data_IF_013483046073
#
_entry.id   IF_013483046073
#
_cell.length_a   1.000
_cell.length_b   1.000
_cell.length_c   1.000
_cell.angle_alpha   90.00
_cell.angle_beta   90.00
_cell.angle_gamma   90.00
#
_symmetry.space_group_name_H-M   'P 1'
#
loop_
_entity.id
_entity.type
_entity.pdbx_description
1 polymer ?
#
# COMPACT_ATOMS: atom_id res chain seq x y z
N UNK A 1 -0.36 5.23 -24.03
CA UNK A 1 0.52 5.09 -22.41
C UNK A 1 1.28 4.05 -22.28
N UNK A 2 2.37 3.32 -21.97
CA UNK A 2 2.75 2.08 -21.60
C UNK A 2 2.32 1.77 -20.20
N UNK A 3 1.29 0.74 -19.57
CA UNK A 3 0.86 0.13 -18.73
C UNK A 3 1.18 0.29 -17.68
N UNK A 4 2.87 0.48 -17.40
CA UNK A 4 4.08 0.92 -16.40
C UNK A 4 3.62 2.29 -15.94
N UNK A 5 3.59 3.45 -16.47
CA UNK A 5 3.07 4.54 -16.45
C UNK A 5 1.58 4.92 -15.80
N UNK A 6 0.37 4.33 -16.47
CA UNK A 6 -0.53 4.05 -15.72
C UNK A 6 -0.51 3.98 -14.22
N UNK A 7 0.13 2.77 -14.19
CA UNK A 7 -0.06 2.30 -12.92
C UNK A 7 1.04 3.15 -12.19
N UNK A 8 2.12 3.62 -12.10
CA UNK A 8 2.47 4.37 -11.52
C UNK A 8 1.76 5.82 -11.23
N UNK A 9 1.15 6.42 -12.08
CA UNK A 9 0.34 7.29 -12.02
C UNK A 9 -0.89 7.21 -11.02
N UNK A 10 -1.48 6.20 -11.08
CA UNK A 10 -2.55 5.58 -10.13
C UNK A 10 -2.22 5.08 -9.08
N UNK A 11 -0.85 4.35 -8.48
CA UNK A 11 -0.39 4.30 -7.76
C UNK A 11 -0.07 6.42 -6.61
N UNK A 12 0.37 6.55 -7.34
CA UNK A 12 0.93 8.08 -7.08
C UNK A 12 -0.42 8.72 -6.37
N UNK A 13 -1.75 8.70 -7.28
CA UNK A 13 -2.61 9.39 -6.96
C UNK A 13 -3.31 8.87 -5.55
N UNK A 14 -3.58 7.40 -5.80
CA UNK A 14 -3.78 6.36 -4.46
C UNK A 14 -2.93 6.89 -2.90
N UNK A 15 -1.87 6.64 -3.24
CA UNK A 15 -0.90 7.44 -2.14
C UNK A 15 -1.28 8.60 -1.22
N UNK A 16 -0.96 9.64 -2.54
CA UNK A 16 -1.08 11.05 -2.19
C UNK A 16 -2.93 11.34 -1.45
N UNK A 17 -3.68 10.68 -2.23
CA UNK A 17 -4.93 10.85 -1.47
C UNK A 17 -5.32 10.03 -0.05
N UNK A 18 -5.01 8.79 -0.26
CA UNK A 18 -4.77 8.24 1.31
C UNK A 18 -4.09 8.74 2.29
N UNK A 19 -2.86 9.82 2.09
CA UNK A 19 -2.23 10.58 2.86
C UNK A 19 -3.29 12.25 3.48
N UNK A 20 -3.40 12.20 2.14
CA UNK A 20 -4.68 13.56 2.57
C UNK A 20 -5.77 13.24 3.44
N UNK A 21 -6.57 11.83 2.90
CA UNK A 21 -7.47 11.58 4.06
C UNK A 21 -7.43 11.26 5.37
N UNK A 22 -6.44 10.56 5.69
CA UNK A 22 -5.79 10.12 7.51
C UNK A 22 -5.01 11.64 7.85
N UNK A 23 -4.64 12.77 7.22
CA UNK A 23 -4.32 13.91 8.21
C UNK A 23 -5.96 14.51 8.28
N UNK A 24 -7.09 14.07 7.65
CA UNK A 24 -8.33 14.97 7.65
C UNK A 24 -8.43 14.14 8.90
N UNK A 25 -9.10 12.74 8.51
CA UNK A 25 -8.88 12.23 10.06
C UNK A 25 -7.86 12.42 11.34
N UNK A 26 -6.89 12.91 11.67
CA UNK A 26 -6.14 13.20 12.48
C UNK A 26 -5.22 12.33 13.05
N UNK A 27 -5.48 11.03 12.25
CA UNK A 27 -4.56 9.46 12.15
C UNK A 27 -3.13 9.61 12.35
N UNK A 28 -2.51 9.79 13.12
CA UNK A 28 -0.85 10.16 13.58
C UNK A 28 -0.27 8.67 13.08
N UNK A 29 -1.02 7.82 13.26
CA UNK A 29 -0.05 6.30 13.43
C UNK A 29 0.49 5.84 12.31
N UNK A 30 1.86 5.44 12.36
CA UNK A 30 2.46 5.24 11.08
C UNK A 30 2.02 3.86 10.53
N UNK A 31 1.38 3.04 11.36
CA UNK A 31 0.79 1.50 11.20
C UNK A 31 0.08 1.40 10.41
N UNK A 32 -1.38 2.80 10.26
CA UNK A 32 -2.70 2.45 9.49
C UNK A 32 -1.82 3.54 7.93
N UNK A 33 -0.81 4.06 8.19
CA UNK A 33 -0.47 4.67 6.91
C UNK A 33 0.44 3.42 6.26
N UNK A 34 1.30 3.00 6.77
CA UNK A 34 1.77 1.44 6.18
C UNK A 34 0.58 0.60 5.76
N UNK A 35 -0.47 0.24 6.60
CA UNK A 35 -1.58 -0.91 6.28
C UNK A 35 -2.04 -0.12 4.65
N UNK A 36 -2.89 0.93 4.70
CA UNK A 36 -3.07 1.85 3.59
C UNK A 36 -2.34 2.09 2.44
N UNK A 37 -1.22 1.83 2.74
CA UNK A 37 -0.52 1.86 1.09
C UNK A 37 0.02 0.58 0.69
N UNK A 38 -0.17 -0.31 1.79
CA UNK A 38 -0.03 -1.60 1.41
C UNK A 38 -1.37 -2.24 0.39
N UNK A 39 -2.51 -1.95 1.02
CA UNK A 39 -4.01 -1.95 0.42
C UNK A 39 -3.78 -1.31 -1.05
N UNK A 40 -3.15 -0.17 -1.24
CA UNK A 40 -3.39 0.64 -2.31
C UNK A 40 -2.53 -0.28 -3.32
N UNK A 41 -1.10 -0.35 -2.94
CA UNK A 41 -0.35 -1.24 -3.56
C UNK A 41 -0.51 -2.54 -4.51
N UNK A 42 -1.30 -3.44 -3.56
CA UNK A 42 -2.18 -4.79 -3.90
C UNK A 42 -3.10 -4.26 -5.13
N UNK A 43 -4.22 -3.16 -4.72
CA UNK A 43 -5.08 -2.57 -5.34
C UNK A 43 -4.90 -3.01 -6.53
N UNK A 44 -3.98 -1.71 -6.67
CA UNK A 44 -3.61 -1.11 -8.02
C UNK A 44 -2.85 -2.36 -9.00
N UNK A 45 -1.96 -2.87 -8.03
CA UNK A 45 -1.40 -4.30 -8.66
C UNK A 45 -2.57 -5.76 -9.18
N UNK A 46 -3.37 -5.61 -8.18
CA UNK A 46 -4.78 -6.67 -9.08
C UNK A 46 -5.34 -5.64 -10.49
N UNK A 47 -5.77 -4.29 -10.09
CA UNK A 47 -6.65 -3.56 -11.28
C UNK A 47 -5.67 -3.87 -12.71
N UNK A 48 -4.19 -3.28 -12.36
CA UNK A 48 -3.32 -3.07 -13.50
C UNK A 48 -2.43 -4.89 -14.26
N UNK A 49 -2.74 -5.57 -13.28
CA UNK A 49 -2.10 -6.70 -12.94
C UNK A 49 -1.32 -7.04 -14.35
N UNK A 50 0.19 -6.35 -13.92
CA UNK A 50 1.38 -7.05 -14.77
C UNK A 50 1.20 -8.22 -14.25
N UNK A 51 1.13 -9.15 -15.39
CA UNK A 51 1.65 -10.65 -15.85
C UNK A 51 3.12 -10.57 -16.07
N UNK A 52 3.44 -10.73 -14.15
CA UNK A 52 4.47 -11.14 -13.74
C UNK A 52 5.04 -12.07 -13.41
N UNK A 53 5.96 -12.71 -13.82
CA UNK A 53 6.19 -13.65 -13.76
C UNK A 53 7.19 -14.49 -12.91
N UNK A 54 7.44 -13.35 -12.08
CA UNK A 54 8.77 -13.08 -11.20
C UNK A 54 8.19 -13.03 -9.64
N UNK A 55 8.59 -13.17 -9.17
CA UNK A 55 8.30 -13.21 -7.45
C UNK A 55 8.09 -11.31 -6.83
N UNK A 56 7.26 -10.50 -6.47
CA UNK A 56 7.38 -9.42 -6.40
C UNK A 56 7.71 -8.86 -5.17
N UNK A 57 9.17 -8.51 -4.76
CA UNK A 57 9.65 -8.20 -3.60
C UNK A 57 9.23 -7.24 -2.59
N UNK A 58 8.50 -6.45 -3.67
CA UNK A 58 7.73 -4.92 -2.93
C UNK A 58 6.67 -5.44 -2.28
N UNK A 59 5.67 -5.90 -3.28
CA UNK A 59 4.78 -6.45 -2.62
C UNK A 59 4.53 -7.15 -0.98
N UNK A 60 5.73 -8.10 -1.31
CA UNK A 60 5.94 -8.96 0.20
C UNK A 60 6.84 -8.12 0.92
N UNK A 61 7.57 -7.52 1.02
CA UNK A 61 8.20 -6.32 2.05
C UNK A 61 6.97 -5.60 2.13
N UNK A 62 6.04 -5.06 1.30
CA UNK A 62 4.69 -4.09 2.13
C UNK A 62 3.95 -5.09 2.90
N UNK A 63 3.56 -6.19 2.28
CA UNK A 63 3.18 -7.26 3.30
C UNK A 63 3.38 -7.48 4.78
N UNK A 64 4.71 -8.42 5.01
CA UNK A 64 5.55 -8.03 5.60
C UNK A 64 5.45 -7.95 6.73
N UNK A 65 6.03 -5.86 6.20
CA UNK A 65 5.61 -4.96 7.10
C UNK A 65 4.48 -4.71 8.14
N UNK A 66 3.11 -4.72 6.82
CA UNK A 66 1.86 -4.57 7.48
C UNK A 66 1.33 -5.46 8.11
N UNK A 67 1.84 -6.62 8.40
CA UNK A 67 1.76 -8.13 9.49
C UNK A 67 2.35 -8.06 10.06
N UNK A 68 3.71 -7.18 10.51
CA UNK A 68 4.10 -7.78 11.35
C UNK A 68 3.37 -6.44 12.40
N UNK A 69 3.41 -5.17 11.59
CA UNK A 69 2.99 -4.24 12.50
C UNK A 69 1.56 -4.45 12.96
N UNK A 70 0.76 -5.12 12.66
CA UNK A 70 -0.65 -5.81 12.85
C UNK A 70 -0.38 -6.91 14.09
N UNK A 71 0.31 -7.77 13.72
CA UNK A 71 0.98 -8.36 15.02
C UNK A 71 1.74 -7.94 16.37
N UNK A 72 2.25 -6.88 15.95
CA UNK A 72 2.19 -6.18 17.40
C UNK A 72 1.65 -5.34 17.65
N UNK A 73 0.25 -4.48 17.28
CA UNK A 73 -0.71 -4.31 17.65
C UNK A 73 -1.57 -5.11 18.48
N UNK A 74 -1.53 -6.36 17.71
CA UNK A 74 -2.65 -7.15 18.84
C UNK A 74 -2.20 -8.16 19.77
N UNK A 75 -0.50 -8.11 19.58
CA UNK A 75 0.28 -8.33 21.29
C UNK A 75 0.21 -7.02 22.20
N UNK A 76 0.31 -5.82 22.17
CA UNK A 76 0.04 -4.87 22.57
C UNK A 76 -1.28 -4.64 23.27
N UNK A 77 -2.45 -4.97 22.69
CA UNK A 77 -3.81 -5.46 23.12
C UNK A 77 -4.13 -6.81 24.03
#
# INVERSE_FOLDING_TARGET
>A
MRRENSFLISLAILLVTSVVLLSTLRVQNLATYLNLFTLCYFADSFVFRPKRRSIDFVGLGLLYYSALFLAIAFRVL
#
